data_IF_854880674826
#
_entry.id   IF_854880674826
#
_cell.length_a   1.000
_cell.length_b   1.000
_cell.length_c   1.000
_cell.angle_alpha   90.00
_cell.angle_beta   90.00
_cell.angle_gamma   90.00
#
_symmetry.space_group_name_H-M   'P 1'
#
loop_
_entity.id
_entity.type
_entity.pdbx_description
1 polymer ?
#
# COMPACT_ATOMS: atom_id res chain seq x y z
N UNK A 1 -11.21 -13.67 -46.24
CA UNK A 1 -10.14 -13.55 -45.70
C UNK A 1 -10.90 -12.40 -45.16
N UNK A 2 -11.55 -11.49 -44.23
CA UNK A 2 -11.74 -10.60 -43.76
C UNK A 2 -12.71 -11.17 -42.42
N UNK A 3 -12.53 -10.92 -41.29
CA UNK A 3 -11.84 -10.02 -40.86
C UNK A 3 -11.10 -10.23 -39.28
N UNK A 4 -9.97 -10.46 -39.91
CA UNK A 4 -9.36 -10.20 -37.76
C UNK A 4 -9.28 -8.65 -37.09
N UNK A 5 -10.93 -8.49 -37.17
CA UNK A 5 -11.02 -6.82 -36.44
C UNK A 5 -10.49 -7.65 -35.21
N UNK A 6 -9.61 -6.80 -34.62
CA UNK A 6 -8.95 -7.08 -33.25
C UNK A 6 -10.51 -6.82 -32.22
N UNK A 7 -10.53 -7.93 -31.19
CA UNK A 7 -12.10 -7.84 -31.00
C UNK A 7 -12.05 -6.60 -29.58
N UNK A 8 -11.30 -6.37 -29.47
CA UNK A 8 -11.11 -5.85 -28.13
C UNK A 8 -10.55 -4.25 -28.29
N UNK A 9 -11.52 -3.07 -28.36
CA UNK A 9 -11.00 -1.49 -29.01
C UNK A 9 -11.14 -1.47 -27.83
N UNK A 10 -11.06 -1.53 -26.37
CA UNK A 10 -11.11 -0.77 -25.35
C UNK A 10 -11.21 -1.14 -23.66
N UNK A 11 -9.95 -1.13 -23.39
CA UNK A 11 -9.09 -1.55 -21.85
C UNK A 11 -10.83 -1.30 -20.80
N UNK A 12 -11.07 -0.34 -21.06
CA UNK A 12 -12.81 -0.32 -20.30
C UNK A 12 -13.65 -0.89 -20.63
N UNK A 13 -13.71 -1.42 -21.50
CA UNK A 13 -14.64 -3.25 -21.48
C UNK A 13 -14.24 -4.38 -21.16
N UNK A 14 -12.50 -4.25 -20.79
CA UNK A 14 -12.08 -5.18 -20.23
C UNK A 14 -12.27 -5.37 -18.40
N UNK A 15 -12.37 -3.91 -18.42
CA UNK A 15 -12.72 -3.09 -16.75
C UNK A 15 -13.85 -3.47 -16.61
N UNK A 16 -14.83 -3.72 -17.66
CA UNK A 16 -16.12 -3.30 -16.90
C UNK A 16 -17.06 -4.91 -17.91
N UNK A 17 -16.19 -5.70 -17.97
CA UNK A 17 -16.41 -6.76 -18.22
C UNK A 17 -18.23 -6.97 -17.65
N UNK A 18 -19.13 -6.93 -18.56
CA UNK A 18 -20.33 -7.15 -18.63
C UNK A 18 -21.27 -6.49 -17.43
N UNK A 19 -20.20 -5.36 -16.67
CA UNK A 19 -20.71 -4.44 -15.54
C UNK A 19 -20.31 -5.53 -14.04
N UNK A 20 -19.26 -6.51 -13.93
CA UNK A 20 -18.63 -7.20 -12.76
C UNK A 20 -17.41 -6.61 -12.54
N UNK A 21 -16.96 -6.38 -13.20
CA UNK A 21 -15.42 -5.82 -13.34
C UNK A 21 -15.00 -4.82 -11.99
N UNK A 22 -15.88 -3.59 -11.10
CA UNK A 22 -16.26 -3.16 -10.23
C UNK A 22 -16.14 -3.83 -9.05
N UNK A 23 -16.51 -5.18 -9.00
CA UNK A 23 -16.05 -6.55 -8.05
C UNK A 23 -14.54 -6.80 -7.49
N UNK A 24 -14.42 -7.00 -9.09
CA UNK A 24 -12.59 -7.03 -9.46
C UNK A 24 -12.02 -6.26 -8.50
N UNK A 25 -12.19 -5.11 -9.19
CA UNK A 25 -11.25 -4.04 -8.10
C UNK A 25 -11.61 -3.43 -7.26
N UNK A 26 -12.77 -3.63 -6.53
CA UNK A 26 -13.05 -3.64 -4.82
C UNK A 26 -12.57 -5.13 -4.31
N UNK A 27 -12.53 -5.96 -4.50
CA UNK A 27 -11.85 -7.38 -4.28
C UNK A 27 -10.15 -6.79 -4.12
N UNK A 28 -9.80 -6.34 -5.17
CA UNK A 28 -8.07 -6.55 -4.82
C UNK A 28 -7.85 -5.18 -4.61
N UNK A 29 -8.84 -4.06 -4.32
CA UNK A 29 -8.45 -2.72 -3.34
C UNK A 29 -8.26 -3.23 -1.96
N UNK A 30 -9.85 -3.84 -1.72
CA UNK A 30 -9.83 -4.57 0.36
C UNK A 30 -8.47 -4.99 0.19
N UNK A 31 -7.95 -6.32 -0.41
CA UNK A 31 -6.67 -7.01 -0.42
C UNK A 31 -5.60 -6.28 -0.03
N UNK A 32 -5.24 -5.17 -1.18
CA UNK A 32 -4.24 -4.33 -1.15
C UNK A 32 -4.24 -3.30 0.12
N UNK A 33 -5.14 -3.06 0.38
CA UNK A 33 -5.47 -2.51 1.37
C UNK A 33 -5.22 -2.95 3.00
N UNK A 34 -5.99 -4.33 2.96
CA UNK A 34 -5.22 -4.99 3.85
C UNK A 34 -3.53 -5.43 3.74
N UNK A 35 -3.06 -5.69 2.70
CA UNK A 35 -1.79 -5.77 2.78
C UNK A 35 -0.97 -4.80 3.31
N UNK A 36 -1.41 -3.76 2.85
CA UNK A 36 -0.47 -2.32 3.04
C UNK A 36 -0.95 -1.91 4.50
N UNK A 37 -2.08 -1.77 5.44
CA UNK A 37 -2.26 -2.00 6.58
C UNK A 37 -1.05 -2.97 7.62
N UNK A 38 -0.98 -4.14 6.95
CA UNK A 38 -0.18 -5.21 7.91
C UNK A 38 1.24 -4.84 7.49
N UNK A 39 1.37 -4.59 6.10
CA UNK A 39 3.24 -3.77 6.31
C UNK A 39 3.46 -2.44 7.06
N UNK A 40 2.60 -1.68 6.98
CA UNK A 40 2.80 -0.16 7.71
C UNK A 40 2.59 -0.36 9.16
N UNK A 41 2.09 -1.81 9.74
CA UNK A 41 1.90 -2.05 11.50
C UNK A 41 3.68 -1.77 11.63
N UNK A 42 4.49 -2.92 11.00
CA UNK A 42 6.07 -3.23 11.28
C UNK A 42 6.87 -2.09 10.90
N UNK A 43 6.59 -1.27 9.83
CA UNK A 43 7.12 0.26 9.33
C UNK A 43 6.87 1.65 10.62
N UNK A 44 5.70 1.30 11.22
CA UNK A 44 5.19 2.27 12.32
C UNK A 44 5.86 1.75 13.32
N UNK A 45 6.03 0.49 13.60
CA UNK A 45 6.91 0.07 14.42
C UNK A 45 8.15 0.56 14.97
N UNK A 46 8.80 0.13 13.60
CA UNK A 46 10.09 0.41 14.05
C UNK A 46 10.46 1.99 13.65
N UNK A 47 9.68 2.59 13.19
CA UNK A 47 9.75 4.16 13.17
C UNK A 47 9.88 4.49 14.73
N UNK A 48 8.92 3.78 15.79
CA UNK A 48 8.73 4.12 17.25
C UNK A 48 10.48 3.66 17.99
N UNK A 49 10.44 2.36 17.51
CA UNK A 49 11.87 2.53 18.27
C UNK A 49 13.28 3.04 18.09
N UNK A 50 13.18 3.50 16.85
CA UNK A 50 14.04 4.59 16.55
C UNK A 50 14.02 5.92 16.98
N UNK A 51 12.48 5.91 16.75
CA UNK A 51 12.26 7.43 17.77
C UNK A 51 12.98 7.37 19.31
N UNK A 52 12.15 6.53 19.73
CA UNK A 52 12.67 6.17 21.19
C UNK A 52 13.86 6.34 21.58
N UNK A 53 14.69 5.37 20.54
CA UNK A 53 16.31 5.29 20.99
C UNK A 53 16.91 6.96 20.71
N UNK A 54 16.78 7.59 19.48
CA UNK A 54 17.16 9.11 19.54
C UNK A 54 16.71 9.87 21.08
N UNK A 55 15.35 9.96 21.42
CA UNK A 55 15.07 10.45 22.73
C UNK A 55 16.06 9.86 24.01
N UNK A 56 16.77 8.65 24.10
CA UNK A 56 17.76 8.81 25.22
C UNK A 56 19.13 8.96 25.13
N UNK A 57 19.41 9.20 24.07
CA UNK A 57 20.55 9.71 23.47
C UNK A 57 20.62 11.52 24.04
N UNK A 58 19.52 12.10 23.67
CA UNK A 58 19.51 13.35 24.15
C UNK A 58 19.26 13.69 25.64
N UNK A 59 18.82 12.34 26.37
CA UNK A 59 19.01 12.91 27.59
C UNK A 59 20.36 12.15 28.60
N UNK A 60 20.73 11.43 27.65
CA UNK A 60 22.27 11.30 28.77
C UNK A 60 23.31 12.03 28.46
N UNK A 61 23.00 13.09 27.10
CA UNK A 61 24.04 14.09 27.02
C UNK A 61 23.60 15.34 27.61
N UNK A 62 22.85 15.59 28.05
CA UNK A 62 21.85 16.42 29.14
C UNK A 62 22.24 16.28 30.74
N UNK A 63 22.39 15.22 30.86
CA UNK A 63 22.75 14.88 32.76
C UNK A 63 24.02 14.41 32.42
N UNK A 64 25.32 14.70 32.12
CA UNK A 64 26.24 14.98 32.07
C UNK A 64 27.15 16.29 32.00
N UNK A 65 27.07 17.23 33.05
CA UNK A 65 28.17 18.44 33.39
C UNK A 65 28.43 18.81 34.98
N UNK A 66 28.99 18.99 35.71
CA UNK A 66 29.61 18.83 37.72
C UNK A 66 28.64 19.41 38.09
#
# INVERSE_FOLDING_TARGET
MSDLVFQFPNVNAFLAMNGHGVYVWSAYGISALVLLSVALAPVRRRRKLLAAMASRLKHETGNGTP
#
